data_IF_900094823514
#
_entry.id   IF_900094823514
#
_cell.length_a   1.000
_cell.length_b   1.000
_cell.length_c   1.000
_cell.angle_alpha   90.00
_cell.angle_beta   90.00
_cell.angle_gamma   90.00
#
_symmetry.space_group_name_H-M   'P 1'
#
loop_
_entity.id
_entity.type
_entity.pdbx_description
1 polymer ?
#
# COMPACT_ATOMS: atom_id res chain seq x y z
N UNK A 1 19.16 24.29 37.04
CA UNK A 1 18.21 22.70 37.31
C UNK A 1 17.51 22.76 35.40
N UNK A 2 18.11 21.98 34.36
CA UNK A 2 17.33 21.72 33.66
C UNK A 2 16.38 20.56 33.41
N UNK A 3 15.63 21.21 33.49
CA UNK A 3 14.10 20.27 33.04
C UNK A 3 14.43 19.31 31.90
N UNK A 4 15.05 18.14 31.93
CA UNK A 4 14.84 16.93 31.05
C UNK A 4 13.96 16.74 30.73
N UNK A 5 12.67 16.87 29.32
CA UNK A 5 11.78 17.08 28.92
C UNK A 5 11.95 14.93 28.60
N UNK A 6 11.07 14.61 29.50
CA UNK A 6 10.81 12.82 29.44
C UNK A 6 10.12 12.67 27.81
N UNK A 7 10.88 12.59 26.63
CA UNK A 7 10.18 11.94 25.71
C UNK A 7 10.01 10.45 25.74
N UNK A 8 8.95 10.23 26.34
CA UNK A 8 7.97 8.98 26.29
C UNK A 8 8.00 9.05 24.77
N UNK A 9 8.47 7.57 24.24
CA UNK A 9 8.05 7.45 22.80
C UNK A 9 7.05 6.72 23.32
N UNK A 10 5.82 7.15 22.49
CA UNK A 10 4.34 6.22 22.30
C UNK A 10 4.62 5.88 20.79
N UNK A 11 4.69 4.21 21.30
CA UNK A 11 5.12 3.39 20.08
C UNK A 11 3.84 3.69 19.21
N UNK A 12 3.84 3.75 18.26
CA UNK A 12 2.76 4.27 16.80
C UNK A 12 1.96 2.63 17.14
N UNK A 13 0.74 3.19 16.79
CA UNK A 13 -0.56 1.81 16.87
C UNK A 13 -0.04 0.89 15.79
N UNK A 14 -0.33 -0.11 16.29
CA UNK A 14 -0.12 -0.91 15.30
C UNK A 14 -1.29 -1.51 13.83
N UNK A 15 -1.26 -1.84 13.52
CA UNK A 15 -2.29 -1.65 12.09
C UNK A 15 -3.48 -2.04 12.04
N UNK A 16 -3.26 -3.77 12.97
CA UNK A 16 -4.29 -4.61 13.63
C UNK A 16 -5.09 -4.32 14.90
N UNK A 17 -4.12 -3.59 15.62
CA UNK A 17 -4.39 -3.84 16.76
C UNK A 17 -5.90 -3.83 17.53
N UNK A 18 -6.20 -5.24 17.85
CA UNK A 18 -7.58 -5.58 18.41
C UNK A 18 -7.77 -6.02 18.01
N UNK A 19 -7.62 -6.08 16.29
CA UNK A 19 -8.55 -7.60 15.86
C UNK A 19 -8.53 -8.87 15.93
N UNK A 20 -9.11 -9.82 15.84
CA UNK A 20 -9.47 -11.05 15.81
C UNK A 20 -10.03 -11.69 14.61
N UNK A 21 -8.59 -12.39 14.13
CA UNK A 21 -8.45 -12.84 12.71
C UNK A 21 -8.34 -14.75 12.76
N UNK A 22 -10.03 -14.87 12.69
CA UNK A 22 -9.83 -16.63 12.36
C UNK A 22 -8.92 -16.91 11.12
N UNK A 23 -7.78 -17.57 11.23
CA UNK A 23 -7.05 -17.93 10.14
C UNK A 23 -7.22 -19.30 10.12
N UNK A 24 -8.22 -19.59 8.63
CA UNK A 24 -8.00 -20.89 7.89
C UNK A 24 -7.44 -21.46 7.14
N UNK A 25 -7.06 -22.94 7.09
CA UNK A 25 -5.93 -23.73 6.13
C UNK A 25 -6.66 -24.62 5.54
N UNK A 26 -6.59 -24.71 4.28
CA UNK A 26 -7.22 -25.59 3.41
C UNK A 26 -5.51 -26.35 3.19
N UNK A 27 -6.08 -27.77 2.47
CA UNK A 27 -4.66 -28.69 2.01
C UNK A 27 -4.12 -28.26 0.54
N UNK A 28 -2.92 -27.82 0.83
CA UNK A 28 -2.22 -27.06 0.00
C UNK A 28 -0.53 -27.08 0.07
N UNK A 29 0.47 -26.70 -0.77
CA UNK A 29 1.91 -26.73 -0.18
C UNK A 29 2.27 -25.47 0.07
N UNK A 30 1.34 -24.52 -0.20
CA UNK A 30 1.23 -23.14 0.38
C UNK A 30 1.11 -22.90 1.67
N UNK A 31 0.44 -24.03 2.38
CA UNK A 31 0.59 -23.74 4.00
C UNK A 31 2.00 -23.78 4.60
N UNK A 32 2.94 -23.33 3.93
CA UNK A 32 4.62 -22.77 4.64
C UNK A 32 4.15 -21.65 4.91
N UNK A 33 3.64 -20.60 3.78
CA UNK A 33 3.69 -19.83 3.65
C UNK A 33 2.58 -18.79 4.90
N UNK A 34 1.56 -19.65 5.41
CA UNK A 34 0.64 -19.24 6.32
C UNK A 34 1.25 -19.23 7.71
N UNK A 35 2.14 -19.70 8.07
CA UNK A 35 3.06 -19.66 9.49
C UNK A 35 3.72 -17.90 9.19
N UNK A 36 4.28 -17.74 8.12
CA UNK A 36 4.62 -16.37 8.22
C UNK A 36 3.55 -15.55 8.65
N UNK A 37 2.20 -15.52 7.76
CA UNK A 37 1.21 -14.65 7.54
C UNK A 37 0.82 -14.85 9.25
N UNK A 38 0.44 -16.33 9.37
CA UNK A 38 0.21 -15.48 10.87
C UNK A 38 0.54 -15.06 12.40
N UNK A 39 2.50 -15.00 11.84
CA UNK A 39 3.46 -14.13 12.69
C UNK A 39 3.51 -12.97 11.80
N UNK A 40 3.05 -12.55 10.57
CA UNK A 40 2.52 -10.92 10.28
C UNK A 40 1.57 -10.30 11.03
N UNK A 41 0.45 -11.22 10.93
CA UNK A 41 -0.49 -10.67 11.48
C UNK A 41 -0.67 -10.51 13.43
N UNK A 42 -0.05 -11.07 13.77
CA UNK A 42 0.30 -11.24 15.48
C UNK A 42 1.34 -9.48 15.31
N UNK A 43 2.37 -9.37 14.60
CA UNK A 43 3.37 -8.36 14.55
C UNK A 43 2.59 -7.25 14.18
N UNK A 44 1.53 -7.51 13.38
CA UNK A 44 0.75 -6.24 13.66
C UNK A 44 -0.45 -5.73 14.28
N UNK A 45 -0.39 -6.79 15.27
CA UNK A 45 -1.25 -6.44 16.73
C UNK A 45 -2.40 -7.08 16.33
N UNK A 46 -2.81 -7.94 15.57
CA UNK A 46 -3.85 -9.13 15.89
C UNK A 46 -3.65 -10.44 16.71
N UNK A 47 -5.16 -10.72 17.29
CA UNK A 47 -4.78 -12.39 17.55
C UNK A 47 -5.40 -12.71 16.35
N UNK A 48 -4.38 -14.09 16.27
CA UNK A 48 -5.17 -15.17 15.37
C UNK A 48 -5.30 -16.33 15.71
N UNK A 49 -6.88 -16.93 15.63
CA UNK A 49 -6.92 -18.35 15.88
C UNK A 49 -6.75 -19.23 14.45
N UNK A 50 -6.20 -20.38 14.50
CA UNK A 50 -5.63 -21.03 13.49
C UNK A 50 -7.25 -21.98 13.94
N UNK A 51 -7.48 -22.37 12.20
CA UNK A 51 -8.51 -23.73 12.25
C UNK A 51 -7.99 -24.58 11.01
N UNK A 52 -7.33 -25.84 10.96
CA UNK A 52 -7.16 -26.33 9.70
C UNK A 52 -8.40 -27.51 9.54
N UNK A 53 -8.53 -27.52 7.87
CA UNK A 53 -8.88 -28.79 7.49
C UNK A 53 -7.56 -29.95 7.62
N UNK A 54 -8.42 -31.58 7.38
CA UNK A 54 -7.42 -32.65 7.49
C UNK A 54 -6.28 -32.21 6.64
N UNK A 55 -7.08 -31.96 5.26
CA UNK A 55 -5.90 -31.88 4.05
C UNK A 55 -4.87 -30.73 4.70
N UNK A 56 -4.68 -30.07 5.13
CA UNK A 56 -4.47 -29.24 5.72
C UNK A 56 -3.05 -29.52 6.35
N UNK A 57 -3.23 -30.54 7.39
CA UNK A 57 -2.37 -31.21 8.74
C UNK A 57 -1.53 -31.98 7.38
N UNK A 58 -1.51 -32.83 6.19
CA UNK A 58 -0.96 -33.12 5.36
C UNK A 58 0.05 -32.24 5.22
N UNK A 59 0.28 -31.25 5.12
CA UNK A 59 1.28 -29.82 4.68
C UNK A 59 2.13 -28.73 6.00
N UNK A 60 1.27 -28.72 6.65
CA UNK A 60 1.98 -28.29 8.13
C UNK A 60 0.95 -29.36 9.34
N UNK A 61 1.79 -28.59 10.20
CA UNK A 61 1.43 -29.47 11.65
C UNK A 61 0.41 -28.58 12.39
N UNK A 62 0.05 -29.16 13.18
CA UNK A 62 -1.75 -27.92 14.43
C UNK A 62 -0.38 -27.33 15.11
N UNK A 63 0.98 -28.23 15.62
CA UNK A 63 1.51 -28.09 16.56
C UNK A 63 2.42 -26.87 16.13
N UNK A 64 2.95 -26.60 14.93
CA UNK A 64 3.60 -25.53 14.31
C UNK A 64 2.71 -24.47 14.70
N UNK A 65 1.53 -24.66 14.13
CA UNK A 65 0.81 -23.61 14.31
C UNK A 65 0.30 -22.65 15.35
N UNK A 66 0.24 -23.51 16.51
CA UNK A 66 -0.16 -23.73 17.41
C UNK A 66 0.78 -23.07 18.34
N UNK A 67 2.41 -22.91 18.32
CA UNK A 67 3.31 -22.57 18.25
C UNK A 67 3.95 -21.03 18.17
N UNK A 68 3.09 -20.91 17.06
CA UNK A 68 3.50 -19.36 16.21
C UNK A 68 1.98 -18.39 16.54
N UNK A 69 0.79 -19.27 16.53
CA UNK A 69 -0.14 -18.28 17.02
C UNK A 69 -0.50 -18.28 18.43
N UNK A 70 0.46 -18.81 19.65
CA UNK A 70 0.28 -18.80 20.73
C UNK A 70 -1.25 -19.31 21.17
N UNK A 71 -2.10 -19.98 20.45
CA UNK A 71 -3.11 -20.33 20.69
C UNK A 71 -3.12 -21.79 20.09
N UNK A 72 -4.64 -22.58 20.73
CA UNK A 72 -4.45 -23.95 20.62
C UNK A 72 -5.12 -24.19 18.58
N UNK A 73 -5.05 -24.63 18.47
CA UNK A 73 -5.50 -25.39 16.87
C UNK A 73 -6.63 -25.81 16.90
N UNK A 74 -7.83 -25.57 16.13
CA UNK A 74 -9.15 -26.45 15.84
C UNK A 74 -8.85 -27.33 14.59
N UNK A 75 -9.15 -28.92 14.63
CA UNK A 75 -8.80 -29.46 13.50
C UNK A 75 -10.12 -30.32 13.10
N UNK A 76 -11.06 -30.10 14.18
CA UNK A 76 -12.24 -30.87 14.39
C UNK A 76 -13.87 -30.03 14.87
N UNK A 77 -14.66 -30.48 14.02
CA UNK A 77 -15.78 -30.13 14.47
C UNK A 77 -16.67 -30.90 15.70
N UNK A 78 -16.13 -31.72 16.17
CA UNK A 78 -16.04 -32.67 17.73
C UNK A 78 -15.27 -32.33 18.75
N UNK A 79 -14.66 -31.37 18.68
CA UNK A 79 -13.05 -30.51 19.64
C UNK A 79 -14.08 -29.77 20.99
N UNK A 80 -14.08 -30.94 21.75
CA UNK A 80 -14.33 -30.91 23.05
C UNK A 80 -14.69 -29.96 23.95
N UNK A 81 -13.24 -29.04 23.60
CA UNK A 81 -12.78 -27.76 24.29
C UNK A 81 -13.94 -26.75 24.39
N UNK A 82 -14.95 -26.44 23.33
CA UNK A 82 -16.14 -25.88 23.80
C UNK A 82 -16.95 -26.22 24.68
N UNK A 83 -17.47 -25.35 25.64
CA UNK A 83 -18.58 -25.99 26.73
C UNK A 83 -19.78 -26.74 26.19
N UNK A 84 -20.07 -25.78 25.40
CA UNK A 84 -21.36 -25.78 24.30
C UNK A 84 -21.27 -26.84 23.23
N UNK A 85 -20.18 -27.13 22.71
CA UNK A 85 -19.62 -28.12 21.91
C UNK A 85 -19.85 -27.34 20.37
N UNK A 86 -20.44 -25.91 20.45
CA UNK A 86 -20.21 -24.97 19.28
C UNK A 86 -19.33 -24.55 18.34
N UNK A 87 -18.12 -25.12 18.48
CA UNK A 87 -16.88 -24.34 18.11
C UNK A 87 -17.38 -23.42 16.94
N UNK A 88 -17.99 -23.93 15.89
CA UNK A 88 -18.17 -23.57 14.42
C UNK A 88 -19.13 -22.06 14.95
N UNK A 89 -19.89 -22.18 16.00
CA UNK A 89 -20.56 -20.81 16.12
C UNK A 89 -19.76 -19.72 16.76
N UNK A 90 -18.83 -20.19 18.01
CA UNK A 90 -18.78 -19.55 18.57
C UNK A 90 -17.05 -18.72 17.99
N UNK A 91 -16.65 -19.67 17.25
CA UNK A 91 -15.36 -19.14 16.93
C UNK A 91 -15.56 -18.25 15.48
N UNK A 92 -16.44 -18.46 15.04
CA UNK A 92 -17.07 -17.15 14.04
C UNK A 92 -17.41 -16.12 14.06
N UNK A 93 -18.34 -16.30 14.83
CA UNK A 93 -19.02 -14.97 16.10
C UNK A 93 -17.67 -14.21 16.61
N UNK A 94 -16.63 -14.79 16.99
CA UNK A 94 -15.94 -13.46 17.99
C UNK A 94 -14.87 -13.35 17.27
N UNK A 95 -14.81 -13.38 15.86
CA UNK A 95 -13.98 -13.43 14.64
C UNK A 95 -14.47 -12.17 14.18
N UNK A 96 -13.28 -10.46 13.74
CA UNK A 96 -13.52 -9.50 12.77
C UNK A 96 -13.07 -10.02 11.91
N UNK A 97 -13.08 -10.71 10.94
CA UNK A 97 -12.99 -11.76 10.00
C UNK A 97 -12.48 -13.22 9.97
N UNK A 98 -12.71 -13.48 9.01
CA UNK A 98 -12.60 -15.45 8.56
C UNK A 98 -11.58 -15.27 7.08
N UNK A 99 -10.24 -15.41 7.23
CA UNK A 99 -8.84 -15.29 6.21
C UNK A 99 -8.79 -16.98 5.86
N UNK A 100 -8.79 -17.55 5.01
CA UNK A 100 -8.88 -18.41 4.62
C UNK A 100 -7.64 -18.59 3.41
N UNK A 101 -6.70 -19.48 3.68
CA UNK A 101 -4.89 -18.97 2.95
C UNK A 101 -4.12 -20.08 4.26
N UNK A 102 -3.74 -21.17 2.71
CA UNK A 102 -4.27 -20.86 1.83
C UNK A 102 -5.91 -21.96 1.29
N UNK A 103 -6.37 -21.05 -0.11
CA UNK A 103 -7.58 -21.62 0.04
C UNK A 103 -7.81 -22.34 -1.21
N UNK A 104 -7.63 -23.61 -1.45
CA UNK A 104 -7.43 -24.72 -2.61
C UNK A 104 -8.90 -24.67 -3.34
N UNK A 105 -8.47 -25.15 -4.75
CA UNK A 105 -10.07 -25.36 -5.65
C UNK A 105 -10.97 -25.97 -4.58
N UNK A 106 -10.77 -27.36 -4.25
CA UNK A 106 -11.71 -27.96 -3.42
C UNK A 106 -12.43 -27.15 -2.58
N UNK A 107 -11.60 -26.37 -1.44
CA UNK A 107 -12.44 -25.79 -0.90
C UNK A 107 -13.16 -24.42 -1.20
N UNK A 108 -12.75 -23.61 -2.06
CA UNK A 108 -13.79 -22.84 -3.14
C UNK A 108 -14.96 -23.33 -3.58
N UNK A 109 -14.82 -24.78 -4.36
CA UNK A 109 -16.31 -25.32 -4.63
C UNK A 109 -16.85 -25.48 -3.15
N UNK A 110 -16.57 -25.98 -2.08
CA UNK A 110 -16.98 -26.73 -0.87
C UNK A 110 -17.97 -24.96 -0.56
N UNK A 111 -16.99 -23.59 -0.36
CA UNK A 111 -17.78 -22.54 0.17
C UNK A 111 -19.20 -22.61 -0.59
N UNK A 112 -18.74 -22.60 -2.57
CA UNK A 112 -19.83 -21.98 -3.04
C UNK A 112 -20.90 -22.79 -3.14
N UNK A 113 -20.98 -24.46 -2.83
CA UNK A 113 -21.92 -24.85 -3.01
C UNK A 113 -22.64 -24.69 -1.43
N UNK A 114 -21.77 -24.20 -0.07
CA UNK A 114 -22.75 -24.57 0.80
C UNK A 114 -21.93 -25.63 1.80
N UNK A 115 -21.57 -26.27 1.01
CA UNK A 115 -21.00 -27.67 2.11
C UNK A 115 -20.27 -27.46 3.78
N UNK A 116 -20.79 -27.98 4.79
CA UNK A 116 -20.59 -28.24 5.44
C UNK A 116 -20.27 -28.73 6.59
N UNK A 117 -19.71 -30.10 5.65
CA UNK A 117 -19.03 -31.35 6.43
C UNK A 117 -17.40 -31.31 7.55
N UNK A 118 -16.90 -30.52 7.39
CA UNK A 118 -16.09 -30.23 8.22
C UNK A 118 -15.69 -28.65 9.16
N UNK A 119 -14.85 -28.32 10.22
CA UNK A 119 -15.52 -27.72 11.16
C UNK A 119 -14.99 -26.20 10.77
N UNK A 120 -13.96 -25.76 9.18
CA UNK A 120 -13.81 -24.79 8.64
C UNK A 120 -14.90 -24.47 7.59
N UNK A 121 -15.12 -25.28 7.09
CA UNK A 121 -16.81 -25.29 5.88
C UNK A 121 -17.41 -24.68 6.85
N UNK A 122 -17.94 -25.55 7.85
CA UNK A 122 -19.43 -25.15 8.73
C UNK A 122 -18.85 -23.54 9.12
N UNK A 123 -17.96 -23.47 9.95
CA UNK A 123 -17.47 -21.58 10.62
C UNK A 123 -18.25 -20.77 8.94
N UNK A 124 -17.19 -20.94 8.62
CA UNK A 124 -17.79 -20.03 6.81
C UNK A 124 -19.02 -19.94 6.79
N UNK A 125 -20.31 -21.03 6.79
CA UNK A 125 -21.22 -21.03 6.47
C UNK A 125 -22.89 -20.58 7.84
N UNK A 126 -21.68 -20.82 8.83
CA UNK A 126 -22.53 -20.63 10.31
C UNK A 126 -22.33 -18.69 10.42
N UNK A 127 -21.15 -18.26 9.96
CA UNK A 127 -20.62 -16.72 10.60
C UNK A 127 -21.66 -15.62 9.57
N UNK A 128 -22.14 -14.55 10.92
CA UNK A 128 -22.63 -13.61 10.65
C UNK A 128 -22.09 -12.83 9.59
N UNK A 129 -23.09 -13.17 8.18
CA UNK A 129 -22.39 -12.04 6.76
C UNK A 129 -22.33 -10.62 6.84
N UNK A 130 -23.66 -9.91 7.80
CA UNK A 130 -23.48 -8.58 8.18
C UNK A 130 -22.15 -8.27 8.46
N UNK A 131 -21.41 -8.49 9.57
CA UNK A 131 -20.71 -8.58 10.64
C UNK A 131 -19.30 -9.14 10.11
N UNK A 132 -18.91 -10.60 10.04
CA UNK A 132 -17.57 -10.92 9.52
C UNK A 132 -17.36 -11.52 8.35
N UNK A 133 -16.80 -10.63 7.87
CA UNK A 133 -16.42 -10.91 6.31
C UNK A 133 -15.90 -12.24 6.54
N UNK A 134 -15.38 -12.70 4.98
CA UNK A 134 -14.68 -13.84 4.80
C UNK A 134 -14.06 -13.36 3.24
N UNK A 135 -12.47 -13.64 3.62
CA UNK A 135 -11.51 -13.36 2.40
C UNK A 135 -10.45 -14.74 2.08
N UNK A 136 -10.93 -14.64 0.96
CA UNK A 136 -9.84 -16.35 0.72
C UNK A 136 -8.74 -15.87 -0.46
N UNK A 137 -7.54 -16.77 -0.04
CA UNK A 137 -6.27 -16.23 -0.92
C UNK A 137 -6.12 -17.47 -1.52
N UNK A 138 -6.42 -17.86 -2.67
CA UNK A 138 -6.59 -19.03 -3.67
C UNK A 138 -5.02 -19.07 -4.01
N UNK A 139 -5.15 -20.93 -3.56
CA UNK A 139 -3.61 -21.32 -4.09
C UNK A 139 -3.67 -22.45 -4.57
N UNK A 140 -3.15 -22.64 -6.06
CA UNK A 140 -3.32 -24.16 -6.74
C UNK A 140 -2.40 -24.27 -8.03
N UNK A 141 -2.09 -24.72 -8.57
CA UNK A 141 -1.55 -25.14 -10.02
C UNK A 141 -2.24 -24.58 -11.01
N UNK A 142 -1.62 -23.79 -11.91
CA UNK A 142 -1.79 -22.48 -12.83
C UNK A 142 -2.85 -23.09 -13.81
N UNK A 143 -2.83 -24.56 -13.62
CA UNK A 143 -4.32 -24.85 -14.91
C UNK A 143 -5.57 -25.43 -14.19
N UNK A 144 -5.19 -25.64 -12.65
CA UNK A 144 -7.05 -25.77 -11.91
C UNK A 144 -7.00 -24.45 -12.21
N UNK A 145 -5.94 -23.09 -11.92
CA UNK A 145 -6.50 -21.96 -11.86
C UNK A 145 -7.07 -21.27 -12.90
N UNK A 146 -6.76 -21.38 -14.02
CA UNK A 146 -7.67 -21.16 -15.40
C UNK A 146 -8.65 -22.24 -15.59
N UNK A 147 -8.90 -23.47 -14.77
CA UNK A 147 -9.82 -24.03 -15.16
C UNK A 147 -11.08 -23.47 -15.01
N UNK A 148 -12.47 -23.49 -16.16
CA UNK A 148 -13.66 -23.01 -15.65
C UNK A 148 -14.56 -23.32 -14.99
N UNK A 149 -14.16 -24.06 -14.06
CA UNK A 149 -15.13 -24.30 -13.04
C UNK A 149 -14.42 -23.13 -11.69
N UNK A 150 -12.82 -23.15 -11.87
CA UNK A 150 -12.21 -22.88 -10.93
C UNK A 150 -12.90 -20.58 -11.00
N UNK A 151 -12.24 -20.56 -12.56
CA UNK A 151 -13.22 -19.44 -12.19
C UNK A 151 -14.68 -18.95 -11.79
N UNK A 152 -15.31 -19.82 -12.85
CA UNK A 152 -16.89 -19.71 -11.92
C UNK A 152 -17.02 -19.68 -10.89
N UNK A 153 -16.31 -20.82 -9.95
CA UNK A 153 -16.64 -20.48 -8.40
C UNK A 153 -16.10 -19.32 -7.74
N UNK A 154 -14.87 -18.85 -8.09
CA UNK A 154 -14.03 -17.47 -7.85
C UNK A 154 -15.41 -16.39 -8.24
N UNK A 155 -15.78 -16.40 -9.11
CA UNK A 155 -16.49 -15.05 -9.24
C UNK A 155 -18.21 -15.21 -8.70
N UNK A 156 -18.68 -16.81 -8.48
CA UNK A 156 -19.60 -17.13 -7.50
C UNK A 156 -19.32 -16.38 -6.01
N UNK A 157 -18.00 -16.94 -5.57
CA UNK A 157 -17.96 -16.63 -3.94
C UNK A 157 -17.55 -15.43 -3.97
N UNK A 158 -17.39 -13.81 -4.94
CA UNK A 158 -16.86 -13.05 -4.78
C UNK A 158 -19.17 -12.11 -4.96
N UNK A 159 -19.76 -12.86 -5.48
CA UNK A 159 -21.38 -12.64 -5.74
C UNK A 159 -21.83 -12.81 -4.50
N UNK A 160 -21.09 -13.96 -4.09
CA UNK A 160 -21.87 -14.19 -2.53
C UNK A 160 -21.28 -13.31 -1.50
N UNK A 161 -20.61 -12.04 -1.78
CA UNK A 161 -19.99 -11.07 -0.89
C UNK A 161 -18.68 -11.75 -0.12
N UNK A 162 -18.01 -12.85 -1.05
CA UNK A 162 -16.43 -12.79 -0.46
C UNK A 162 -15.83 -12.00 -0.83
N UNK A 163 -14.48 -11.94 -0.38
CA UNK A 163 -13.31 -10.75 -0.73
C UNK A 163 -12.74 -12.01 -1.16
N UNK A 164 -11.88 -12.06 -2.60
CA UNK A 164 -11.09 -12.89 -3.68
C UNK A 164 -9.39 -11.91 -3.43
N UNK A 165 -8.99 -12.32 -2.40
CA UNK A 165 -7.00 -11.68 -2.25
C UNK A 165 -6.38 -12.21 -4.10
N UNK A 166 -7.02 -12.78 -4.86
CA UNK A 166 -6.31 -12.66 -5.89
C UNK A 166 -5.32 -13.49 -5.67
N UNK A 167 -4.21 -13.64 -7.10
CA UNK A 167 -3.17 -15.15 -6.57
C UNK A 167 -1.74 -14.10 -7.00
N UNK A 168 -0.94 -14.71 -7.13
CA UNK A 168 0.27 -14.59 -7.75
C UNK A 168 1.14 -15.10 -8.58
N UNK A 169 2.13 -14.53 -9.81
CA UNK A 169 2.41 -15.12 -11.16
C UNK A 169 3.73 -15.75 -10.39
N UNK A 170 3.89 -16.98 -11.49
CA UNK A 170 5.22 -17.23 -11.32
C UNK A 170 5.92 -18.80 -11.15
N UNK A 171 7.03 -19.22 -11.09
CA UNK A 171 7.54 -20.67 -10.79
C UNK A 171 6.63 -21.24 -9.88
N UNK A 172 6.05 -22.26 -10.25
CA UNK A 172 5.34 -23.51 -8.92
C UNK A 172 6.08 -24.45 -8.84
N UNK A 173 5.62 -25.25 -7.62
CA UNK A 173 6.39 -25.99 -7.11
C UNK A 173 6.35 -27.50 -8.27
N UNK A 174 5.32 -27.66 -8.94
CA UNK A 174 5.27 -28.74 -10.07
C UNK A 174 6.54 -28.42 -11.30
N UNK A 175 6.94 -27.34 -11.62
CA UNK A 175 7.98 -26.90 -12.33
C UNK A 175 7.01 -25.93 -13.37
N UNK A 176 6.18 -25.74 -13.45
CA UNK A 176 5.46 -24.85 -14.31
C UNK A 176 5.27 -23.42 -13.85
N UNK A 177 5.01 -22.38 -14.93
CA UNK A 177 5.03 -21.40 -14.32
C UNK A 177 3.77 -20.29 -14.76
N UNK A 178 3.12 -19.77 -14.28
CA UNK A 178 1.78 -18.85 -14.17
C UNK A 178 1.20 -18.81 -12.99
N UNK A 179 0.02 -17.92 -13.05
CA UNK A 179 -0.95 -17.71 -11.94
C UNK A 179 -1.24 -18.58 -11.38
N UNK A 180 -1.86 -18.63 -10.10
CA UNK A 180 -2.21 -19.81 -9.18
C UNK A 180 -1.46 -19.75 -7.81
N UNK A 181 -0.61 -18.86 -7.93
CA UNK A 181 0.39 -19.43 -6.48
C UNK A 181 -0.40 -18.61 -5.30
N UNK A 182 -0.20 -18.75 -4.42
CA UNK A 182 -1.08 -18.13 -3.56
C UNK A 182 -0.17 -16.79 -2.90
N UNK A 183 -0.42 -15.53 -2.75
CA UNK A 183 0.38 -14.15 -2.82
C UNK A 183 1.50 -14.50 -1.56
N UNK A 184 2.33 -13.87 -1.48
CA UNK A 184 3.02 -13.37 -0.20
C UNK A 184 2.83 -12.92 1.02
N UNK A 185 2.61 -13.58 1.82
CA UNK A 185 2.91 -13.30 3.32
C UNK A 185 2.82 -11.33 4.02
N UNK A 186 3.53 -11.04 3.19
CA UNK A 186 3.53 -9.47 3.10
C UNK A 186 2.19 -9.25 2.23
N UNK A 187 2.09 -9.65 0.70
CA UNK A 187 1.34 -8.70 0.34
C UNK A 187 -0.06 -8.87 0.87
N UNK A 188 -0.60 -10.17 1.27
CA UNK A 188 -1.50 -10.85 2.20
C UNK A 188 -1.96 -9.79 3.26
N UNK A 189 -1.19 -9.50 4.25
CA UNK A 189 -0.88 -8.35 5.23
C UNK A 189 -0.84 -7.00 4.93
N UNK A 190 -0.90 -6.47 3.95
CA UNK A 190 -0.99 -5.34 2.75
C UNK A 190 -2.78 -5.51 3.09
N UNK A 191 -3.00 -6.35 1.83
CA UNK A 191 -4.51 -6.32 1.14
C UNK A 191 -5.54 -6.56 3.00
N UNK A 192 -5.12 -7.39 3.87
CA UNK A 192 -5.65 -6.99 5.01
C UNK A 192 -5.63 -6.11 5.45
N UNK A 193 -4.60 -5.03 5.95
CA UNK A 193 -4.70 -3.75 6.67
C UNK A 193 -5.43 -2.97 5.81
N UNK A 194 -5.09 -3.01 4.33
CA UNK A 194 -6.24 -2.10 3.06
C UNK A 194 -7.46 -2.78 3.60
N UNK A 195 -8.07 -3.82 3.66
CA UNK A 195 -9.39 -4.33 4.05
C UNK A 195 -10.15 -3.60 5.36
N UNK A 196 -9.85 -3.16 6.31
CA UNK A 196 -9.80 -3.01 7.70
C UNK A 196 -10.00 -1.49 7.78
N UNK A 197 -8.69 -0.93 6.80
CA UNK A 197 -8.60 0.77 7.02
C UNK A 197 -10.12 1.41 6.45
N UNK A 198 -10.59 2.77 6.94
CA UNK A 198 -11.80 3.22 6.47
C UNK A 198 -11.28 3.48 5.03
N UNK A 199 -12.83 3.53 4.11
CA UNK A 199 -12.85 4.61 2.72
C UNK A 199 -12.52 5.26 2.09
N UNK A 200 -12.39 6.32 2.86
CA UNK A 200 -12.05 7.86 3.31
C UNK A 200 -12.17 8.56 1.20
N UNK A 201 -11.41 7.27 0.61
CA UNK A 201 -11.41 8.20 -0.82
C UNK A 201 -12.01 6.94 -2.10
N UNK A 202 -13.09 6.37 -1.34
CA UNK A 202 -13.61 5.48 -2.20
C UNK A 202 -14.15 6.04 -3.42
N UNK A 203 -14.02 5.88 -4.27
CA UNK A 203 -14.28 6.26 -6.08
C UNK A 203 -13.67 7.93 -6.21
N UNK A 204 -12.23 7.77 -5.57
CA UNK A 204 -11.19 8.78 -5.82
C UNK A 204 -10.30 8.31 -6.82
N UNK A 205 -9.58 8.99 -7.87
CA UNK A 205 -8.58 8.87 -8.44
C UNK A 205 -7.34 9.89 -7.64
N UNK A 206 -6.36 9.16 -7.67
CA UNK A 206 -5.45 9.63 -6.83
C UNK A 206 -4.51 9.67 -8.42
N UNK A 207 -3.38 10.83 -8.30
CA UNK A 207 -2.40 11.07 -9.05
C UNK A 207 -1.09 11.27 -8.19
N UNK A 208 -0.21 10.78 -7.65
CA UNK A 208 1.04 11.14 -7.07
C UNK A 208 2.28 10.56 -7.68
N UNK A 209 2.87 12.37 -7.68
CA UNK A 209 4.55 11.54 -8.52
C UNK A 209 5.42 12.06 -7.06
N UNK A 210 6.43 10.82 -7.00
CA UNK A 210 7.80 10.28 -6.34
C UNK A 210 9.02 9.81 -6.89
N UNK A 211 9.30 10.52 -5.60
CA UNK A 211 11.24 9.70 -6.30
C UNK A 211 11.90 11.43 -6.62
N UNK A 212 13.25 11.47 -7.14
CA UNK A 212 13.68 12.01 -7.83
C UNK A 212 13.86 12.21 -9.53
N UNK A 213 14.08 13.60 -10.19
CA UNK A 213 14.42 13.18 -11.81
C UNK A 213 15.78 13.23 -11.69
N UNK A 214 16.26 12.90 -13.13
CA UNK A 214 17.38 12.92 -13.38
C UNK A 214 17.54 13.70 -14.71
N UNK A 215 17.77 14.48 -14.68
CA UNK A 215 18.67 15.46 -15.88
C UNK A 215 20.01 15.02 -16.80
N UNK A 216 20.10 14.68 -17.51
CA UNK A 216 20.65 13.91 -18.34
C UNK A 216 22.27 15.53 -18.41
N UNK A 217 23.56 14.54 -18.35
CA UNK A 217 24.27 16.20 -18.78
C UNK A 217 24.63 15.52 -20.17
N UNK A 218 25.33 14.18 -20.05
CA UNK A 218 25.51 12.74 -21.09
C UNK A 218 24.94 11.68 -20.75
N UNK A 219 25.36 10.87 -21.80
CA UNK A 219 24.55 9.06 -21.32
C UNK A 219 25.20 8.55 -20.65
N UNK A 220 26.47 9.26 -19.30
CA UNK A 220 27.12 8.52 -18.38
C UNK A 220 26.46 9.41 -16.74
N UNK A 221 26.64 11.16 -17.06
CA UNK A 221 26.22 11.76 -16.27
C UNK A 221 25.08 12.41 -16.44
N UNK A 222 24.93 13.05 -14.74
CA UNK A 222 23.06 13.65 -14.80
C UNK A 222 23.25 14.66 -13.61
N UNK A 223 22.26 15.57 -13.66
CA UNK A 223 21.97 15.89 -12.01
C UNK A 223 20.43 15.56 -11.69
N UNK A 224 20.40 15.14 -10.34
CA UNK A 224 19.47 14.44 -9.84
C UNK A 224 19.62 14.81 -8.24
N UNK A 225 18.38 15.03 -7.52
CA UNK A 225 18.32 15.24 -6.19
C UNK A 225 18.52 14.16 -5.25
N UNK A 226 18.48 13.92 -3.63
CA UNK A 226 18.69 12.96 -2.95
C UNK A 226 17.32 12.03 -2.30
N UNK A 227 16.32 12.53 -3.41
CA UNK A 227 15.60 12.23 -2.52
C UNK A 227 14.95 10.76 -2.74
N UNK A 228 14.93 10.18 -2.04
CA UNK A 228 13.93 8.38 -2.06
C UNK A 228 13.16 7.93 -2.60
N UNK A 229 12.04 9.20 -2.71
CA UNK A 229 11.02 8.67 -2.99
C UNK A 229 9.99 8.12 -1.93
N UNK A 230 10.51 7.87 -0.45
CA UNK A 230 9.68 7.15 0.22
C UNK A 230 8.72 7.31 0.49
N UNK A 231 8.24 9.05 0.49
CA UNK A 231 7.07 9.67 1.02
C UNK A 231 6.14 9.10 -0.01
N UNK A 232 6.15 9.92 -1.30
CA UNK A 232 5.44 9.65 -2.32
C UNK A 232 4.72 8.34 -2.10
N UNK A 233 5.83 7.23 -2.15
CA UNK A 233 5.15 5.51 -2.23
C UNK A 233 4.36 5.15 -0.89
N UNK A 234 5.08 5.79 0.15
CA UNK A 234 3.92 5.56 1.66
C UNK A 234 2.27 6.86 1.17
N UNK A 235 2.45 7.65 1.02
CA UNK A 235 1.00 8.75 0.05
C UNK A 235 0.42 7.38 -0.90
N UNK A 236 1.07 6.75 -1.95
CA UNK A 236 0.34 5.96 -2.54
C UNK A 236 -0.02 4.55 -2.13
N UNK A 237 0.46 4.17 -1.06
CA UNK A 237 -0.30 2.87 -0.24
C UNK A 237 -1.33 3.32 1.06
N UNK A 238 -1.04 4.48 1.33
CA UNK A 238 -1.91 4.81 2.11
C UNK A 238 -3.38 5.18 1.63
N UNK A 239 -3.21 6.12 -0.07
CA UNK A 239 -4.04 6.18 -0.57
C UNK A 239 -5.20 5.22 -0.99
N UNK A 240 -4.34 4.21 -1.49
CA UNK A 240 -5.11 2.86 -2.10
C UNK A 240 -5.50 2.10 -0.53
N UNK A 241 -5.24 2.28 0.46
CA UNK A 241 -5.36 1.77 1.66
C UNK A 241 -6.78 2.14 1.90
N UNK A 242 -7.19 3.70 1.97
CA UNK A 242 -8.17 4.39 1.65
C UNK A 242 -8.87 3.93 0.88
N UNK A 243 -9.15 3.55 -0.06
CA UNK A 243 -9.71 3.23 -1.26
C UNK A 243 -10.05 3.89 -2.63
N UNK A 244 -9.13 4.68 -2.74
CA UNK A 244 -8.68 5.20 -3.89
C UNK A 244 -8.08 4.47 -5.37
N UNK A 245 -8.56 4.89 -6.53
CA UNK A 245 -7.39 4.60 -7.23
C UNK A 245 -6.36 5.24 -8.07
N UNK A 246 -5.02 4.34 -7.46
CA UNK A 246 -3.64 4.61 -7.46
C UNK A 246 -2.50 4.67 -8.64
N UNK A 247 -2.55 5.93 -9.29
CA UNK A 247 -1.23 6.12 -10.24
C UNK A 247 -0.44 6.82 -9.40
N UNK A 248 1.10 6.35 -9.70
CA UNK A 248 2.26 6.61 -9.14
C UNK A 248 3.33 6.96 -10.56
N UNK A 249 3.55 8.42 -10.81
CA UNK A 249 4.83 8.74 -11.29
C UNK A 249 5.73 8.92 -10.72
N UNK A 250 6.79 7.75 -10.60
CA UNK A 250 8.15 7.66 -10.11
C UNK A 250 9.06 7.77 -10.49
N UNK A 251 10.03 9.00 -10.55
CA UNK A 251 11.62 9.28 -10.96
C UNK A 251 12.47 7.99 -10.90
N UNK A 252 13.73 7.89 -11.16
CA UNK A 252 14.55 6.68 -10.76
C UNK A 252 15.04 6.34 -8.77
N UNK A 253 13.90 5.20 -8.98
CA UNK A 253 14.00 5.15 -7.25
C UNK A 253 13.87 2.90 -7.54
N UNK A 254 14.72 2.75 -6.26
CA UNK A 254 14.51 1.17 -6.52
C UNK A 254 13.71 0.70 -5.44
N UNK A 255 12.92 1.58 -4.76
CA UNK A 255 11.66 0.92 -4.06
C UNK A 255 10.29 0.23 -4.94
N UNK A 256 10.02 -0.63 -3.84
CA UNK A 256 8.74 -1.77 -5.13
C UNK A 256 7.40 -0.96 -4.84
N UNK A 257 6.53 -1.48 -5.81
CA UNK A 257 5.49 -0.87 -5.96
C UNK A 257 4.55 -1.20 -5.43
N UNK A 258 4.05 -0.43 -4.78
CA UNK A 258 2.33 -0.10 -3.10
C UNK A 258 1.67 -1.40 -3.78
N UNK A 259 1.41 -2.45 -3.30
CA UNK A 259 0.06 -3.41 -4.13
C UNK A 259 -1.31 -2.54 -4.40
N UNK A 260 -1.87 -2.86 -5.76
CA UNK A 260 -3.04 -2.54 -6.08
C UNK A 260 -2.66 -1.07 -6.52
N UNK A 261 -1.52 -0.36 -6.50
CA UNK A 261 -0.85 0.80 -7.50
C UNK A 261 -0.15 0.28 -8.58
N UNK A 262 -1.03 1.59 -9.62
CA UNK A 262 -0.37 1.65 -10.87
C UNK A 262 0.63 2.19 -11.03
N UNK A 263 2.08 2.01 -11.12
CA UNK A 263 3.27 2.69 -11.48
C UNK A 263 3.48 3.42 -12.79
N UNK A 264 4.23 4.50 -13.21
CA UNK A 264 4.65 4.81 -14.18
C UNK A 264 6.05 5.10 -13.84
N UNK A 265 7.21 4.62 -14.73
CA UNK A 265 8.10 4.93 -14.56
C UNK A 265 9.03 6.13 -15.69
N UNK A 266 9.03 7.06 -14.92
CA UNK A 266 9.70 8.27 -15.74
C UNK A 266 11.58 8.60 -15.26
N UNK A 267 12.01 9.39 -16.02
CA UNK A 267 13.69 9.59 -16.05
C UNK A 267 13.88 11.24 -15.74
N UNK A 268 13.41 12.55 -16.51
CA UNK A 268 13.54 13.42 -16.79
C UNK A 268 12.20 13.89 -15.80
N UNK A 269 12.37 15.40 -15.95
CA UNK A 269 11.52 16.67 -15.44
C UNK A 269 10.46 16.44 -16.21
N UNK A 270 11.23 16.68 -17.93
CA UNK A 270 9.79 16.89 -18.73
C UNK A 270 8.35 15.39 -19.20
N UNK A 271 9.65 14.17 -18.60
CA UNK A 271 9.24 12.55 -18.86
C UNK A 271 7.69 12.53 -17.62
N UNK A 272 8.22 13.24 -16.61
CA UNK A 272 7.32 13.78 -15.48
C UNK A 272 5.80 14.53 -15.59
N UNK A 273 6.23 15.52 -16.38
CA UNK A 273 5.64 16.58 -16.60
C UNK A 273 4.13 15.77 -17.42
N UNK A 274 4.88 15.05 -18.96
CA UNK A 274 4.15 14.37 -19.62
C UNK A 274 3.09 12.95 -19.10
N UNK A 275 3.60 12.75 -18.34
CA UNK A 275 2.99 11.31 -17.63
C UNK A 275 1.89 12.35 -17.08
N UNK A 276 2.10 12.99 -15.94
CA UNK A 276 0.96 13.43 -15.35
C UNK A 276 -0.01 14.47 -15.95
N UNK A 277 0.42 15.11 -17.27
CA UNK A 277 -0.51 15.84 -18.30
C UNK A 277 -1.17 15.00 -18.99
N UNK A 278 -1.23 13.61 -19.05
CA UNK A 278 -2.24 12.57 -19.89
C UNK A 278 -3.00 12.52 -19.08
N UNK A 279 -2.59 12.31 -17.55
CA UNK A 279 -3.95 11.62 -16.82
C UNK A 279 -4.48 12.58 -15.39
N UNK A 280 -3.82 14.17 -15.29
CA UNK A 280 -3.90 14.97 -14.40
C UNK A 280 -5.64 15.21 -14.78
N UNK A 281 -6.57 15.24 -16.40
CA UNK A 281 -8.02 15.65 -16.31
C UNK A 281 -8.67 14.26 -15.55
N UNK A 282 -8.18 13.05 -15.55
CA UNK A 282 -9.10 12.24 -14.74
C UNK A 282 -8.95 12.19 -13.81
N UNK A 283 -7.78 12.41 -13.32
CA UNK A 283 -7.82 12.92 -11.29
C UNK A 283 -8.40 13.19 -10.91
N UNK A 284 -9.23 13.41 -9.72
CA UNK A 284 -9.81 14.07 -8.52
C UNK A 284 -8.65 14.54 -7.84
N UNK A 285 -7.57 14.16 -7.27
CA UNK A 285 -6.30 14.03 -6.38
C UNK A 285 -5.46 14.31 -7.19
N UNK A 286 -4.46 15.51 -7.12
CA UNK A 286 -3.06 15.38 -7.73
C UNK A 286 -2.08 15.37 -6.24
N UNK A 287 -0.96 14.80 -5.58
CA UNK A 287 0.02 15.30 -4.76
C UNK A 287 1.14 14.90 -5.95
N UNK A 288 1.96 16.67 -5.33
CA UNK A 288 2.99 16.64 -5.61
C UNK A 288 4.67 16.33 -5.22
N UNK A 289 4.92 14.95 -4.55
CA UNK A 289 5.83 15.35 -3.95
C UNK A 289 7.41 14.39 -4.11
N UNK A 290 7.58 14.56 -5.76
CA UNK A 290 8.85 14.50 -6.36
C UNK A 290 9.84 15.47 -5.85
N UNK A 291 10.96 15.33 -6.21
CA UNK A 291 12.23 16.27 -6.10
C UNK A 291 12.26 16.72 -7.60
N UNK A 292 11.50 17.35 -8.29
CA UNK A 292 11.99 17.77 -9.88
C UNK A 292 12.68 18.82 -9.33
N UNK A 293 14.07 18.68 -10.74
CA UNK A 293 15.09 19.61 -10.76
C UNK A 293 14.31 20.33 -11.24
N UNK A 294 14.81 21.80 -10.94
CA UNK A 294 14.50 22.82 -11.18
C UNK A 294 15.26 23.22 -12.69
N UNK A 295 15.95 22.95 -12.68
CA UNK A 295 16.95 23.13 -13.73
C UNK A 295 17.48 21.96 -14.58
N UNK A 296 17.76 21.56 -16.05
CA UNK A 296 18.46 20.89 -16.55
C UNK A 296 19.51 21.33 -17.32
N UNK A 297 20.69 20.80 -17.88
CA UNK A 297 21.70 21.20 -19.46
C UNK A 297 20.28 21.88 -20.61
N UNK A 298 20.94 22.89 -21.05
CA UNK A 298 20.14 23.07 -22.24
C UNK A 298 20.04 22.38 -23.42
N UNK A 299 21.39 21.83 -23.07
CA UNK A 299 21.60 21.12 -24.12
C UNK A 299 22.27 19.72 -23.68
N UNK A 300 22.28 18.45 -23.96
CA UNK A 300 22.59 17.37 -23.20
C UNK A 300 23.25 16.71 -24.36
N UNK A 301 24.78 16.12 -24.07
CA UNK A 301 25.46 15.84 -25.23
C UNK A 301 25.33 14.27 -25.20
N UNK A 302 25.20 13.77 -26.44
CA UNK A 302 24.51 12.34 -27.36
C UNK A 302 25.34 11.67 -27.00
N UNK A 303 27.17 12.00 -26.64
CA UNK A 303 28.24 11.01 -26.27
C UNK A 303 28.86 11.79 -25.11
N UNK A 304 29.18 10.79 -24.45
CA UNK A 304 30.39 11.32 -23.36
C UNK A 304 31.00 11.87 -23.15
N UNK A 305 31.20 13.62 -22.66
CA UNK A 305 32.16 14.56 -22.89
C UNK A 305 33.03 13.91 -22.14
N UNK A 306 34.52 13.67 -23.02
CA UNK A 306 36.00 13.22 -22.62
C UNK A 306 36.81 14.44 -22.02
N UNK A 307 37.90 14.53 -21.24
CA UNK A 307 38.65 15.89 -21.10
C UNK A 307 39.25 15.32 -22.54
N UNK A 308 39.67 16.68 -22.60
CA UNK A 308 40.25 17.45 -23.82
C UNK A 308 42.16 17.54 -23.89
N UNK A 309 42.21 17.38 -22.30
CA UNK A 309 43.58 18.08 -22.03
C UNK A 309 44.09 18.71 -22.32
N UNK A 310 43.50 20.13 -22.26
CA UNK A 310 43.79 21.68 -22.01
C UNK A 310 43.37 22.28 -20.87
N UNK A 311 42.76 20.73 -19.46
CA UNK A 311 43.31 21.35 -18.11
C UNK A 311 41.48 22.39 -17.88
N UNK A 312 40.26 22.34 -18.65
CA UNK A 312 39.68 23.78 -18.70
C UNK A 312 38.30 22.71 -18.31
N UNK A 313 37.18 22.94 -17.73
CA UNK A 313 36.03 21.95 -17.06
C UNK A 313 35.04 22.12 -17.82
N UNK A 314 34.08 21.48 -18.59
CA UNK A 314 32.91 21.61 -19.64
C UNK A 314 32.15 22.47 -18.53
N UNK A 315 32.06 24.07 -19.42
CA UNK A 315 30.55 24.45 -18.86
C UNK A 315 29.45 24.07 -19.61
N UNK A 316 28.62 23.91 -18.07
CA UNK A 316 27.24 23.82 -18.59
C UNK A 316 26.04 24.35 -18.42
N UNK A 317 25.68 25.13 -19.58
CA UNK A 317 24.21 26.17 -19.71
C UNK A 317 23.03 25.19 -19.45
N UNK A 318 22.57 26.21 -18.29
CA UNK A 318 21.11 25.12 -18.11
C UNK A 318 20.06 26.41 -18.24
N UNK A 319 18.84 25.31 -18.46
CA UNK A 319 17.52 26.16 -18.53
C UNK A 319 16.39 25.73 -17.61
N UNK A 320 15.22 26.35 -17.01
CA UNK A 320 14.66 25.96 -16.15
C UNK A 320 14.08 25.05 -17.31
N UNK A 321 13.14 23.99 -15.77
CA UNK A 321 12.46 22.73 -16.28
C UNK A 321 10.75 23.28 -15.72
N UNK A 322 9.87 23.07 -16.51
CA UNK A 322 8.45 23.43 -16.28
C UNK A 322 7.98 22.91 -15.01
N UNK A 323 7.31 23.93 -14.50
CA UNK A 323 6.39 23.96 -12.93
C UNK A 323 5.35 22.42 -13.01
N UNK A 324 5.62 21.35 -12.73
CA UNK A 324 4.52 20.27 -12.94
C UNK A 324 3.53 20.44 -11.72
N UNK A 325 3.89 21.30 -10.43
CA UNK A 325 2.49 21.30 -9.84
C UNK A 325 1.79 22.92 -10.09
N UNK A 326 2.52 23.87 -10.79
CA UNK A 326 1.97 25.08 -11.17
C UNK A 326 1.30 24.71 -12.77
N UNK A 327 1.67 24.29 -13.27
CA UNK A 327 0.75 23.45 -14.42
C UNK A 327 0.27 22.87 -14.43
N UNK A 328 -0.20 22.35 -12.97
CA UNK A 328 -1.62 21.32 -12.93
C UNK A 328 -2.38 22.28 -12.27
N UNK A 329 -1.98 22.54 -10.98
CA UNK A 329 -2.96 23.74 -10.45
C UNK A 329 -3.49 24.76 -11.01
N UNK A 330 -3.14 25.50 -12.41
CA UNK A 330 -3.56 26.22 -13.32
C UNK A 330 -4.41 25.46 -14.31
N UNK A 331 -4.90 24.20 -14.32
CA UNK A 331 -5.79 23.12 -15.31
C UNK A 331 -6.89 23.57 -14.86
N UNK A 332 -7.83 23.81 -16.19
CA UNK A 332 -9.25 23.70 -16.43
C UNK A 332 -10.13 23.20 -15.10
N UNK A 333 -9.28 21.64 -14.92
CA UNK A 333 -10.27 20.90 -13.76
C UNK A 333 -9.81 21.65 -12.63
N UNK A 334 -8.30 21.81 -11.82
CA UNK A 334 -8.32 22.79 -10.88
C UNK A 334 -8.77 23.70 -10.58
N UNK A 335 -9.10 24.75 -11.23
CA UNK A 335 -9.56 25.89 -11.25
C UNK A 335 -11.14 25.61 -11.14
N UNK A 336 -11.78 24.92 -11.61
CA UNK A 336 -13.11 24.32 -11.63
C UNK A 336 -13.58 23.13 -10.11
N UNK A 337 -12.34 23.45 -9.23
CA UNK A 337 -12.58 22.39 -7.78
C UNK A 337 -12.72 20.73 -8.09
N UNK A 338 -12.64 20.41 -9.39
CA UNK A 338 -12.73 18.77 -10.15
C UNK A 338 -11.46 18.21 -9.64
N UNK A 339 -10.34 19.06 -9.11
CA UNK A 339 -9.24 18.14 -9.04
C UNK A 339 -8.38 19.03 -8.02
N UNK A 340 -8.39 18.15 -6.52
CA UNK A 340 -7.78 19.02 -5.27
C UNK A 340 -6.41 18.82 -5.67
N UNK A 341 -5.32 19.67 -5.66
CA UNK A 341 -3.87 19.68 -6.24
C UNK A 341 -3.60 19.58 -4.38
N UNK A 342 -2.42 19.34 -4.17
CA UNK A 342 -1.24 18.85 -2.86
C UNK A 342 -0.42 19.03 -3.33
N UNK A 343 0.64 20.43 -2.78
CA UNK A 343 1.55 20.69 -3.18
C UNK A 343 2.65 20.16 -2.11
N UNK A 344 4.12 19.71 -2.38
CA UNK A 344 5.35 19.51 -1.03
C UNK A 344 6.13 20.79 -1.16
N UNK A 345 6.78 20.93 0.14
CA UNK A 345 7.63 22.28 0.25
C UNK A 345 9.00 21.15 1.21
N UNK A 346 9.85 20.97 0.72
CA UNK A 346 11.28 20.49 1.54
C UNK A 346 11.95 22.18 1.69
N UNK A 347 11.92 22.20 2.77
CA UNK A 347 12.57 23.42 3.27
C UNK A 347 13.84 23.24 4.31
N UNK A 348 14.14 24.14 4.44
CA UNK A 348 16.06 24.06 5.23
C UNK A 348 15.52 25.21 6.80
N UNK A 349 14.74 25.94 6.51
CA UNK A 349 14.45 26.88 7.43
C UNK A 349 13.40 27.16 7.49
N UNK A 350 13.00 28.16 8.10
CA UNK A 350 11.71 29.35 8.04
C UNK A 350 10.29 28.41 7.41
N UNK A 351 10.19 27.47 7.91
CA UNK A 351 9.33 26.36 7.16
C UNK A 351 7.31 26.66 6.91
N UNK A 352 7.41 27.37 8.13
CA UNK A 352 6.05 27.99 8.04
C UNK A 352 5.55 29.07 7.44
N UNK A 353 6.24 30.27 7.09
CA UNK A 353 6.63 31.25 6.43
C UNK A 353 6.69 31.03 4.75
N UNK A 354 7.83 30.25 4.58
CA UNK A 354 8.23 29.29 3.03
C UNK A 354 6.56 28.86 2.87
N UNK A 355 5.95 27.54 3.07
CA UNK A 355 5.12 26.76 2.84
C UNK A 355 3.89 27.93 2.52
N UNK A 356 3.80 28.96 3.71
CA UNK A 356 2.29 29.81 3.22
C UNK A 356 2.99 30.47 1.47
N UNK A 357 4.16 31.21 1.77
CA UNK A 357 4.11 31.98 0.89
C UNK A 357 4.19 31.20 -0.72
N UNK A 358 4.59 29.67 -0.39
CA UNK A 358 4.72 28.89 -1.67
C UNK A 358 3.20 28.34 -1.97
N UNK A 359 2.58 28.27 -1.34
CA UNK A 359 1.12 27.96 -1.26
C UNK A 359 0.12 29.03 -2.14
N UNK A 360 0.22 30.22 -1.71
CA UNK A 360 -0.13 30.96 -2.49
C UNK A 360 0.20 31.31 -3.93
N UNK A 361 1.75 31.33 -3.87
CA UNK A 361 2.35 31.44 -5.46
C UNK A 361 2.03 30.53 -6.45
N UNK A 362 2.01 29.56 -5.56
CA UNK A 362 1.46 27.89 -6.24
C UNK A 362 -0.23 27.72 -6.47
N UNK A 363 -0.76 28.51 -5.78
CA UNK A 363 -2.46 28.52 -5.74
C UNK A 363 -2.76 27.15 -5.70
N UNK A 364 -2.10 26.25 -4.68
CA UNK A 364 -2.88 25.32 -4.56
C UNK A 364 -3.76 25.37 -2.84
N UNK A 365 -4.59 24.28 -2.57
CA UNK A 365 -5.44 24.32 -1.35
C UNK A 365 -5.06 24.05 -0.44
N UNK A 366 -3.75 23.21 -0.70
CA UNK A 366 -2.95 22.36 0.54
C UNK A 366 -1.68 22.52 -0.21
N UNK A 367 -0.78 22.70 1.03
CA UNK A 367 0.80 22.97 0.68
C UNK A 367 1.50 22.04 2.21
N UNK A 368 1.90 20.90 1.75
CA UNK A 368 2.83 20.14 2.89
C UNK A 368 4.39 20.52 3.10
N UNK A 369 4.39 21.33 3.91
CA UNK A 369 6.15 21.44 4.63
C UNK A 369 6.45 20.39 5.23
N UNK A 370 7.78 19.96 5.14
CA UNK A 370 8.90 19.33 6.04
C UNK A 370 10.22 19.87 5.83
N UNK A 371 11.05 19.45 6.95
CA UNK A 371 12.64 19.79 7.23
C UNK A 371 13.29 19.36 5.93
N UNK A 372 14.08 19.21 5.17
CA UNK A 372 14.25 18.12 4.27
C UNK A 372 15.60 17.44 4.39
N UNK A 373 16.25 18.61 5.06
CA UNK A 373 17.86 17.72 5.00
C UNK A 373 18.09 16.50 6.34
N UNK A 374 16.71 16.53 7.07
CA UNK A 374 16.33 15.86 8.20
C UNK A 374 15.62 14.61 8.20
N UNK A 375 15.31 14.62 6.47
CA UNK A 375 14.16 13.74 6.13
C UNK A 375 14.50 12.79 5.04
N UNK A 376 15.08 13.24 4.37
CA UNK A 376 15.90 12.75 3.47
C UNK A 376 16.47 11.17 3.34
N UNK A 377 16.07 10.22 2.56
CA UNK A 377 16.53 8.61 3.00
C UNK A 377 16.29 8.00 4.46
N UNK A 378 15.55 8.95 5.56
CA UNK A 378 14.89 8.07 6.51
C UNK A 378 13.70 7.64 6.40
N UNK A 379 13.27 6.63 7.56
CA UNK A 379 11.81 6.52 7.56
C UNK A 379 10.91 7.04 8.59
N UNK A 380 11.02 8.32 8.98
CA UNK A 380 10.46 9.07 9.85
C UNK A 380 10.36 10.28 8.92
N UNK A 381 9.21 11.05 9.41
CA UNK A 381 9.31 12.79 9.24
C UNK A 381 8.48 13.11 10.25
N UNK A 382 8.62 14.97 9.77
CA UNK A 382 7.51 15.57 10.76
C UNK A 382 6.44 15.86 9.32
N UNK A 383 4.99 16.42 9.29
CA UNK A 383 4.78 17.13 8.39
C UNK A 383 4.06 18.12 9.00
N UNK A 384 3.92 19.77 8.48
CA UNK A 384 3.43 20.94 8.82
C UNK A 384 2.19 21.12 7.24
N UNK A 385 0.75 20.79 7.70
CA UNK A 385 -0.15 21.16 6.43
C UNK A 385 -0.49 22.82 6.32
N UNK A 386 -0.36 23.28 5.64
CA UNK A 386 -0.40 24.52 5.21
C UNK A 386 -2.15 24.48 4.48
N UNK A 387 -3.12 25.48 4.44
CA UNK A 387 -4.45 25.48 3.91
C UNK A 387 -4.88 27.14 4.09
N UNK A 388 -5.81 27.78 3.69
CA UNK A 388 -6.77 28.59 3.84
C UNK A 388 -7.06 29.28 5.60
N UNK A 389 -7.23 28.11 6.06
CA UNK A 389 -7.90 28.21 7.50
C UNK A 389 -6.20 28.34 8.25
N UNK A 390 -5.13 27.89 8.20
CA UNK A 390 -3.89 28.05 8.87
C UNK A 390 -3.05 26.69 8.55
N UNK A 391 -2.27 26.37 9.55
CA UNK A 391 -1.02 25.48 9.53
C UNK A 391 -1.68 24.32 10.73
N UNK A 392 -1.35 22.80 10.45
CA UNK A 392 -1.78 22.03 11.07
C UNK A 392 -0.72 21.07 11.12
N UNK A 393 0.25 20.94 12.63
CA UNK A 393 1.83 19.90 13.10
C UNK A 393 0.66 18.82 12.40
N UNK A 394 1.66 17.88 11.65
CA UNK A 394 1.61 16.22 12.40
C UNK A 394 2.86 15.82 12.96
N UNK A 395 3.08 15.44 14.15
CA UNK A 395 4.44 15.08 14.76
C UNK A 395 5.01 13.79 14.26
N UNK A 396 6.15 14.26 14.61
CA UNK A 396 7.41 13.02 14.17
C UNK A 396 6.89 11.85 14.22
N UNK A 397 6.24 10.97 13.10
CA UNK A 397 5.85 9.65 12.95
C UNK A 397 6.77 8.79 11.71
N UNK A 398 6.12 7.65 11.80
CA UNK A 398 6.46 7.07 10.28
C UNK A 398 5.81 7.60 9.13
N UNK A 399 6.50 7.51 8.26
CA UNK A 399 6.46 8.22 6.63
C UNK A 399 5.17 7.55 6.24
N UNK A 400 4.75 5.56 6.71
CA UNK A 400 3.32 5.48 6.62
C UNK A 400 2.44 5.89 7.47
N UNK A 401 2.63 5.94 8.53
CA UNK A 401 1.65 6.98 9.26
C UNK A 401 1.09 8.12 9.44
N UNK A 402 2.19 9.26 8.69
CA UNK A 402 2.20 10.41 8.01
C UNK A 402 1.41 10.38 7.12
N UNK A 403 1.36 9.73 6.19
CA UNK A 403 0.22 8.88 5.00
C UNK A 403 -0.68 9.19 4.89
N UNK A 404 -1.49 8.16 6.04
CA UNK A 404 -2.31 7.57 6.62
C UNK A 404 -3.21 9.13 6.94
N UNK A 405 -2.22 9.23 7.63
CA UNK A 405 -3.29 10.99 8.23
C UNK A 405 -3.20 12.23 7.02
N UNK A 406 -2.36 12.31 6.60
CA UNK A 406 -2.12 13.22 5.83
C UNK A 406 -3.70 12.90 4.69
N UNK A 407 -3.84 11.41 4.28
CA UNK A 407 -4.70 11.38 3.31
C UNK A 407 -5.97 11.13 3.67
N UNK A 408 -6.39 11.27 5.41
CA UNK A 408 -7.34 12.00 6.06
C UNK A 408 -7.28 13.11 6.27
N UNK A 409 -6.32 14.04 6.19
CA UNK A 409 -7.01 15.40 5.95
C UNK A 409 -7.24 15.70 4.71
N UNK A 410 -6.70 15.06 3.93
CA UNK A 410 -7.38 15.33 2.44
C UNK A 410 -8.71 15.15 2.20
N UNK A 411 -9.26 13.75 2.05
CA UNK A 411 -10.48 13.87 2.08
C UNK A 411 -11.70 14.13 2.72
N UNK A 412 -11.36 14.81 4.16
CA UNK A 412 -11.85 15.84 5.24
C UNK A 412 -11.70 17.04 4.34
N UNK A 413 -11.51 17.72 3.74
CA UNK A 413 -10.98 18.85 3.10
C UNK A 413 -11.45 19.06 1.50
N UNK A 414 -11.97 18.05 1.07
CA UNK A 414 -12.43 17.53 0.34
C UNK A 414 -14.08 17.47 0.39
N UNK A 415 -14.77 17.11 1.65
CA UNK A 415 -15.62 17.05 1.80
C UNK A 415 -15.99 18.52 2.40
N UNK A 416 -17.67 18.48 1.50
CA UNK A 416 -18.00 20.34 1.22
C UNK A 416 -18.41 20.59 2.58
#
# INVERSE_FOLDING_TARGET
MMTQANHASTAEPLDLAGRHIVLGLSGGIACYKSAELCRALIKAGATVQVVMTEAAEQFITPVTMQALSGRPVYTSQWDGREANRMAHINLSREADAIVIAPCSADFIARLVQGRADELLSLMCLARPVDRVPLLVAPAMNREMYAHPATQRNLAQLQADGAVVLGVGSGAQACGETGDGRMLEPDELLEDLIAFFTPKCLKGQRLLVTAGPTYEAIDPVRGITNLSSGKMGFAIARAAREAGAEVTLVAGPVSLSTPRGVSRINVKSASNMLDAVAGRAQAATIFIATAAVADWRPATASTQKIKKDGSGQTPQLQFTENTDILATVAQSPAARAGQLFCVGFAAESHDLLENAQAKRLRKQVPLLVGNIGPDTFGQDHNALLLVDAQGATELPRASKLLLARQLVQEIAARMTP
#
